data_IF_019511638899
#
_entry.id   IF_019511638899
#
_cell.length_a   1.000
_cell.length_b   1.000
_cell.length_c   1.000
_cell.angle_alpha   90.00
_cell.angle_beta   90.00
_cell.angle_gamma   90.00
#
_symmetry.space_group_name_H-M   'P 1'
#
loop_
_entity.id
_entity.type
_entity.pdbx_description
1 polymer ?
#
# COMPACT_ATOMS: atom_id res chain seq x y z
N UNK A 1 53.05 16.17 53.99
CA UNK A 1 51.88 16.63 53.12
C UNK A 1 51.34 15.87 51.84
N UNK A 2 50.52 15.63 52.08
CA UNK A 2 49.57 14.75 51.09
C UNK A 2 48.45 15.69 50.11
N UNK A 3 48.92 15.14 48.82
CA UNK A 3 47.90 15.86 48.11
C UNK A 3 47.18 14.75 47.06
N UNK A 4 45.90 14.08 47.49
CA UNK A 4 45.31 13.53 46.47
C UNK A 4 44.70 14.33 45.31
N UNK A 5 44.92 13.93 44.03
CA UNK A 5 43.97 14.87 43.47
C UNK A 5 42.74 13.70 42.91
N UNK A 6 41.62 14.16 42.73
CA UNK A 6 40.74 13.71 42.15
C UNK A 6 40.24 13.45 40.73
N UNK A 7 40.29 12.49 40.47
CA UNK A 7 40.33 12.59 38.63
C UNK A 7 38.38 12.50 38.48
N UNK A 8 37.74 13.14 37.99
CA UNK A 8 36.43 13.08 37.69
C UNK A 8 36.50 13.09 36.23
N UNK A 9 36.06 11.43 35.66
CA UNK A 9 35.50 10.57 34.89
C UNK A 9 34.39 11.41 34.16
N UNK A 10 34.18 12.64 33.25
CA UNK A 10 32.96 13.13 32.55
C UNK A 10 32.67 12.10 32.01
N UNK A 11 31.11 10.79 32.02
CA UNK A 11 30.67 10.16 30.78
C UNK A 11 30.09 10.91 30.44
N UNK A 12 30.80 11.63 28.88
CA UNK A 12 29.90 11.86 27.62
C UNK A 12 28.93 10.73 27.45
N UNK A 13 27.51 11.12 27.40
CA UNK A 13 26.67 10.29 26.41
C UNK A 13 26.10 10.91 25.72
N UNK A 14 26.23 10.34 24.60
CA UNK A 14 26.54 10.91 23.12
C UNK A 14 24.50 10.60 22.60
N UNK A 15 23.83 11.43 22.95
CA UNK A 15 22.27 11.33 22.88
C UNK A 15 22.39 11.55 21.18
N UNK A 16 22.10 10.20 20.46
CA UNK A 16 22.31 10.30 18.68
C UNK A 16 20.94 10.62 18.56
N UNK A 17 20.35 12.21 18.31
CA UNK A 17 18.88 12.37 18.48
C UNK A 17 18.85 11.97 16.74
N UNK A 18 18.03 10.50 16.86
CA UNK A 18 17.28 10.27 15.35
C UNK A 18 15.97 10.98 14.89
N UNK A 19 16.47 11.99 14.32
CA UNK A 19 15.23 12.78 13.22
C UNK A 19 14.72 11.60 12.72
N UNK A 20 13.70 10.98 13.02
CA UNK A 20 12.77 10.72 11.91
C UNK A 20 12.15 11.38 11.16
N UNK A 21 13.18 11.26 10.09
CA UNK A 21 12.51 12.11 8.31
C UNK A 21 10.96 11.24 8.32
N UNK A 22 10.03 12.10 8.38
CA UNK A 22 8.59 11.63 7.67
C UNK A 22 9.02 12.14 6.45
N UNK A 23 8.64 11.23 5.52
CA UNK A 23 8.82 11.48 4.53
C UNK A 23 7.22 12.16 4.47
N UNK A 24 7.08 13.60 3.84
CA UNK A 24 5.89 13.96 3.31
C UNK A 24 4.59 13.17 2.65
N UNK A 25 3.96 13.75 3.27
CA UNK A 25 2.14 12.90 2.34
C UNK A 25 2.74 14.09 0.99
N UNK A 26 2.63 12.90 0.08
CA UNK A 26 2.54 12.82 -1.12
C UNK A 26 1.00 12.98 -1.59
N UNK A 27 0.42 14.27 -2.27
CA UNK A 27 -1.05 13.53 -2.83
C UNK A 27 -0.30 13.58 -4.56
N UNK A 28 -1.08 12.18 -4.53
CA UNK A 28 -1.02 11.46 -5.99
C UNK A 28 -2.02 11.65 -6.85
N UNK A 29 -1.65 12.19 -8.36
CA UNK A 29 -2.21 12.46 -9.02
C UNK A 29 -2.74 11.11 -9.51
N UNK A 30 -3.91 10.87 -10.85
CA UNK A 30 -4.53 10.23 -11.38
C UNK A 30 -3.70 9.15 -11.92
N UNK A 31 -2.51 9.78 -12.76
CA UNK A 31 -1.63 8.75 -13.77
C UNK A 31 -0.67 8.08 -12.73
N UNK A 32 -0.26 8.94 -11.29
CA UNK A 32 0.52 8.18 -10.54
C UNK A 32 0.34 7.16 -9.62
N UNK A 33 -1.38 7.36 -9.37
CA UNK A 33 -2.20 5.91 -9.00
C UNK A 33 -2.40 4.93 -9.75
N UNK A 34 -2.85 5.22 -10.80
CA UNK A 34 -2.67 4.09 -11.73
C UNK A 34 -1.48 3.33 -12.22
N UNK A 35 -0.43 4.25 -12.42
CA UNK A 35 1.02 3.59 -12.56
C UNK A 35 1.47 2.75 -11.63
N UNK A 36 1.05 3.30 -10.14
CA UNK A 36 1.47 2.43 -9.04
C UNK A 36 0.39 1.25 -8.69
N UNK A 37 -0.70 1.44 -9.18
CA UNK A 37 -2.13 0.25 -9.32
C UNK A 37 -1.13 -0.96 -10.33
N UNK A 38 -0.73 -0.47 -11.06
CA UNK A 38 -0.19 -1.24 -12.29
C UNK A 38 0.84 -1.90 -11.98
N UNK A 39 1.38 -1.38 -10.85
CA UNK A 39 2.98 -1.65 -10.88
C UNK A 39 2.66 -2.89 -9.64
N UNK A 40 2.19 -2.88 -8.47
CA UNK A 40 1.70 -3.21 -7.99
C UNK A 40 1.27 -4.92 -8.34
N UNK A 41 -0.01 -5.02 -9.18
CA UNK A 41 -0.22 -6.18 -9.98
C UNK A 41 1.02 -6.35 -10.99
N UNK A 42 1.54 -6.28 -11.67
CA UNK A 42 3.10 -6.64 -12.01
C UNK A 42 4.29 -7.50 -11.05
N UNK A 43 4.52 -6.87 -9.50
CA UNK A 43 5.77 -6.82 -8.57
C UNK A 43 4.63 -8.43 -7.77
N UNK A 44 3.51 -8.66 -7.66
CA UNK A 44 2.99 -9.56 -6.79
C UNK A 44 1.51 -10.26 -7.76
N UNK A 45 1.71 -10.68 -9.02
CA UNK A 45 0.77 -11.04 -9.55
C UNK A 45 0.17 -12.30 -9.23
N UNK A 46 0.83 -12.95 -8.35
CA UNK A 46 -0.32 -14.13 -7.50
C UNK A 46 -1.84 -13.36 -6.67
N UNK A 47 -1.46 -12.52 -6.52
CA UNK A 47 -2.39 -12.03 -5.66
C UNK A 47 -3.29 -10.90 -5.98
N UNK A 48 -2.63 -9.88 -7.21
CA UNK A 48 -3.41 -8.88 -7.55
C UNK A 48 -3.29 -8.61 -9.08
N UNK A 49 -4.83 -8.68 -9.59
CA UNK A 49 -5.14 -8.25 -10.87
C UNK A 49 -5.28 -7.13 -10.78
N UNK A 50 -4.87 -6.00 -11.40
CA UNK A 50 -5.47 -4.79 -12.17
C UNK A 50 -6.56 -4.83 -13.51
N UNK A 51 -7.63 -4.13 -13.59
CA UNK A 51 -8.49 -4.02 -14.71
C UNK A 51 -9.38 -2.99 -14.41
N UNK A 52 -9.72 -2.06 -15.49
CA UNK A 52 -10.92 -0.72 -16.20
C UNK A 52 -12.63 -1.37 -16.29
N UNK A 53 -13.15 -1.11 -14.56
CA UNK A 53 -14.06 -1.17 -14.35
C UNK A 53 -15.20 -1.30 -15.96
N UNK A 54 -14.60 0.20 -16.62
CA UNK A 54 -15.71 0.51 -17.73
C UNK A 54 -15.41 -0.84 -19.04
N UNK A 55 -14.14 -1.04 -19.02
CA UNK A 55 -14.04 -2.35 -19.94
C UNK A 55 -14.53 -3.65 -19.48
N UNK A 56 -15.07 -3.97 -18.29
CA UNK A 56 -14.79 -5.37 -17.89
C UNK A 56 -16.34 -5.08 -17.78
N UNK A 57 -17.22 -4.15 -17.14
CA UNK A 57 -18.74 -4.25 -17.08
C UNK A 57 -19.46 -3.37 -18.25
N UNK A 58 -18.56 -2.66 -19.27
CA UNK A 58 -19.42 -2.27 -20.43
C UNK A 58 -19.97 -0.54 -19.89
N UNK A 59 -19.13 -0.51 -18.97
CA UNK A 59 -19.88 0.78 -18.43
C UNK A 59 -19.42 2.22 -18.86
N UNK A 60 -19.61 3.57 -19.53
CA UNK A 60 -19.01 4.33 -19.62
C UNK A 60 -17.47 5.16 -18.72
N UNK A 61 -16.82 5.86 -19.15
CA UNK A 61 -15.47 6.62 -18.38
C UNK A 61 -16.61 7.89 -17.65
N UNK A 62 -16.02 7.63 -16.85
CA UNK A 62 -16.55 9.25 -16.18
C UNK A 62 -16.12 10.95 -17.15
N UNK A 63 -17.04 11.08 -16.84
CA UNK A 63 -16.91 12.76 -17.26
C UNK A 63 -16.11 13.61 -16.60
N UNK A 64 -14.77 14.02 -17.61
CA UNK A 64 -14.32 15.25 -16.97
C UNK A 64 -12.48 14.62 -17.87
N UNK A 65 -11.40 15.20 -16.94
CA UNK A 65 -10.65 15.46 -17.62
C UNK A 65 -9.54 14.34 -16.45
N UNK A 66 -8.93 13.48 -16.56
CA UNK A 66 -8.19 12.45 -15.80
C UNK A 66 -6.46 12.59 -16.00
N UNK A 67 -5.80 12.84 -15.43
CA UNK A 67 -4.31 13.35 -15.56
C UNK A 67 -3.45 13.75 -16.53
N UNK A 68 -2.23 13.95 -16.59
CA UNK A 68 -1.95 15.05 -17.18
C UNK A 68 -2.43 15.56 -18.47
N UNK A 69 -2.82 13.80 -19.48
CA UNK A 69 -3.10 13.93 -20.82
C UNK A 69 -4.52 14.23 -21.11
N UNK A 70 -5.34 14.74 -20.24
CA UNK A 70 -6.62 14.50 -20.02
C UNK A 70 -7.60 13.27 -20.76
N UNK A 71 -6.94 12.25 -20.14
CA UNK A 71 -7.50 11.09 -20.52
C UNK A 71 -8.79 10.56 -19.79
N UNK A 72 -9.76 10.09 -20.75
CA UNK A 72 -10.99 9.57 -20.09
C UNK A 72 -10.43 8.91 -19.07
N UNK A 73 -11.35 9.61 -17.87
CA UNK A 73 -11.27 9.05 -16.21
C UNK A 73 -11.99 7.36 -16.36
N UNK A 74 -10.89 6.53 -16.24
CA UNK A 74 -11.43 5.11 -15.87
C UNK A 74 -11.05 4.52 -14.66
N UNK A 75 -12.25 3.77 -14.16
CA UNK A 75 -12.63 3.48 -13.16
C UNK A 75 -11.65 2.11 -13.08
N UNK A 76 -10.21 2.41 -12.55
CA UNK A 76 -9.67 1.23 -12.67
C UNK A 76 -9.31 0.58 -11.14
N UNK A 77 -9.64 -1.09 -11.11
CA UNK A 77 -9.52 -1.94 -9.63
C UNK A 77 -8.47 -2.99 -9.39
N UNK A 78 -8.51 -2.72 -8.34
CA UNK A 78 -7.24 -3.71 -7.79
C UNK A 78 -8.16 -4.70 -7.52
N UNK A 79 -8.13 -6.01 -7.64
CA UNK A 79 -9.04 -7.20 -7.53
C UNK A 79 -7.91 -7.82 -6.23
N UNK A 80 -7.40 -7.51 -5.21
CA UNK A 80 -6.85 -8.91 -4.64
C UNK A 80 -7.65 -10.05 -3.45
N UNK A 81 -6.71 -11.05 -4.04
CA UNK A 81 -7.56 -12.64 -3.56
C UNK A 81 -5.99 -13.44 -4.21
N UNK A 82 -6.18 -14.91 -3.12
CA UNK A 82 -5.91 -15.93 -3.77
C UNK A 82 -6.48 -16.34 -5.06
N UNK A 83 -5.73 -15.97 -5.99
CA UNK A 83 -6.45 -16.29 -7.43
C UNK A 83 -6.20 -18.25 -7.86
N UNK A 84 -5.34 -18.57 -7.56
CA UNK A 84 -4.87 -19.37 -7.68
C UNK A 84 -6.13 -20.41 -7.37
N UNK A 85 -6.46 -20.13 -5.65
CA UNK A 85 -7.40 -20.82 -5.24
C UNK A 85 -8.79 -20.42 -5.60
N UNK A 86 -8.95 -19.03 -6.37
CA UNK A 86 -10.61 -18.34 -6.31
C UNK A 86 -11.79 -19.67 -6.20
N UNK A 87 -12.75 -19.10 -5.59
CA UNK A 87 -14.02 -19.62 -5.90
C UNK A 87 -14.99 -18.36 -5.80
N UNK A 88 -15.92 -18.76 -6.51
CA UNK A 88 -17.05 -17.90 -6.73
C UNK A 88 -17.93 -17.22 -5.51
N UNK A 89 -17.56 -18.76 -4.40
CA UNK A 89 -18.31 -17.88 -2.87
C UNK A 89 -18.19 -17.69 -2.04
N UNK A 90 -16.10 -17.05 -2.73
CA UNK A 90 -15.30 -16.60 -1.75
C UNK A 90 -16.20 -14.56 -1.11
N UNK A 91 -16.58 -14.49 0.26
CA UNK A 91 -16.93 -13.31 0.33
C UNK A 91 -16.28 -11.75 -0.10
N UNK A 92 -17.06 -11.34 -0.84
CA UNK A 92 -16.20 -9.99 -1.25
C UNK A 92 -16.31 -8.56 -0.77
N UNK A 93 -15.24 -8.17 -0.07
CA UNK A 93 -15.15 -6.95 0.16
C UNK A 93 -14.84 -5.86 -0.80
N UNK A 94 -15.80 -4.89 -0.84
CA UNK A 94 -15.69 -3.48 -1.80
C UNK A 94 -15.23 -2.46 -0.83
N UNK A 95 -14.16 -1.50 -1.74
CA UNK A 95 -13.10 -0.53 -0.74
C UNK A 95 -13.27 0.48 -2.19
N UNK A 96 -14.31 1.85 -1.97
CA UNK A 96 -14.20 2.61 -3.00
C UNK A 96 -13.36 4.12 -2.09
N UNK A 97 -12.14 4.66 -2.88
CA UNK A 97 -11.47 5.59 -2.11
C UNK A 97 -11.99 7.22 -2.27
N UNK A 98 -12.79 7.54 -3.43
CA UNK A 98 -12.99 8.26 -3.73
C UNK A 98 -14.74 8.45 -4.78
N UNK A 99 -15.46 9.03 -3.77
CA UNK A 99 -16.85 9.23 -4.88
C UNK A 99 -16.61 11.06 -5.44
N UNK A 100 -16.17 12.11 -4.74
CA UNK A 100 -16.11 12.54 -5.12
C UNK A 100 -14.86 13.41 -5.50
N UNK A 101 -14.21 14.51 -6.44
CA UNK A 101 -13.11 14.60 -7.17
C UNK A 101 -11.97 15.03 -6.02
N UNK A 102 -12.20 16.27 -4.22
CA UNK A 102 -12.26 16.62 -3.87
C UNK A 102 -11.61 15.98 -2.35
N UNK A 103 -12.16 14.98 -1.78
CA UNK A 103 -11.85 13.91 -0.94
C UNK A 103 -10.39 13.31 -1.41
N UNK A 104 -9.70 13.71 -1.15
CA UNK A 104 -8.05 13.81 -1.27
C UNK A 104 -7.59 12.25 -0.69
N UNK A 105 -8.00 12.29 0.35
CA UNK A 105 -7.59 11.85 1.94
C UNK A 105 -7.92 10.22 1.41
N UNK A 106 -9.22 9.69 1.04
CA UNK A 106 -9.78 8.45 0.80
C UNK A 106 -8.75 7.84 -0.27
N UNK A 107 -8.42 7.84 -1.93
CA UNK A 107 -7.87 7.20 -2.95
C UNK A 107 -6.24 6.67 -2.37
N UNK A 108 -6.14 7.74 -1.37
CA UNK A 108 -4.87 7.39 -1.24
C UNK A 108 -4.72 6.58 0.19
N UNK A 109 -5.51 6.75 0.95
CA UNK A 109 -5.59 5.50 2.18
C UNK A 109 -6.30 4.25 1.64
N UNK A 110 -6.71 4.13 0.49
CA UNK A 110 -7.61 2.87 -0.53
C UNK A 110 -6.64 2.09 -1.05
N UNK A 111 -5.73 2.88 -2.03
CA UNK A 111 -4.25 2.25 -2.46
C UNK A 111 -3.61 2.15 -1.19
N UNK A 112 -3.07 2.55 -0.40
CA UNK A 112 -2.14 1.98 0.58
C UNK A 112 -2.49 0.85 1.17
N UNK A 113 -3.94 0.83 1.72
CA UNK A 113 -4.23 -0.43 1.66
C UNK A 113 -4.24 -1.20 1.22
N UNK A 114 -4.70 -1.59 -0.02
CA UNK A 114 -4.11 -2.34 -1.66
C UNK A 114 -2.85 -3.18 -1.17
N UNK A 115 -2.19 -2.16 -1.07
CA UNK A 115 -0.26 -2.32 -1.46
C UNK A 115 -0.28 -3.02 0.18
N UNK A 116 -0.73 -2.86 1.62
CA UNK A 116 -0.21 -3.50 2.75
C UNK A 116 -0.99 -4.69 2.64
N UNK A 117 -2.27 -5.10 2.36
CA UNK A 117 -3.04 -6.38 2.04
C UNK A 117 -1.76 -7.51 1.31
N UNK A 118 -1.94 -6.79 -0.54
CA UNK A 118 -0.61 -7.70 -0.97
C UNK A 118 0.49 -7.99 -0.52
N UNK A 119 1.21 -7.00 -0.48
CA UNK A 119 2.47 -6.91 -0.27
C UNK A 119 2.92 -7.70 1.12
N UNK A 120 1.67 -7.55 2.31
CA UNK A 120 1.79 -8.37 3.23
C UNK A 120 1.57 -9.67 3.45
N UNK A 121 0.89 -9.60 2.64
CA UNK A 121 0.59 -11.46 2.20
C UNK A 121 1.46 -12.23 1.48
N UNK A 122 1.97 -11.27 0.77
CA UNK A 122 3.51 -12.19 -0.29
C UNK A 122 4.41 -12.14 0.60
N UNK A 123 4.53 -11.21 1.41
CA UNK A 123 5.66 -10.92 2.37
C UNK A 123 5.93 -12.54 3.14
N UNK A 124 4.40 -13.09 3.99
CA UNK A 124 4.25 -14.36 4.68
C UNK A 124 4.48 -15.24 3.80
N UNK A 125 4.55 -15.19 2.38
CA UNK A 125 5.10 -16.53 1.73
C UNK A 125 6.15 -16.57 1.17
N UNK A 126 7.05 -15.49 1.11
CA UNK A 126 7.92 -15.29 -0.06
C UNK A 126 8.93 -15.08 0.98
N UNK A 127 8.86 -14.84 2.31
CA UNK A 127 9.87 -13.96 3.23
C UNK A 127 10.68 -12.60 2.63
N UNK A 128 11.57 -12.24 3.32
CA UNK A 128 12.00 -10.97 3.23
C UNK A 128 13.14 -10.37 2.49
N UNK A 129 13.16 -11.12 1.35
CA UNK A 129 14.19 -11.08 -0.14
C UNK A 129 13.51 -10.64 -0.93
N UNK A 130 11.96 -11.09 -1.07
CA UNK A 130 11.19 -10.43 -2.33
C UNK A 130 10.25 -9.44 -1.84
N UNK A 131 8.85 -9.88 -1.80
CA UNK A 131 8.37 -8.87 -1.19
C UNK A 131 8.28 -7.88 -0.44
N UNK A 132 8.88 -8.51 1.04
CA UNK A 132 8.87 -7.54 2.15
C UNK A 132 10.53 -6.21 1.71
N UNK A 133 10.94 -6.41 1.06
CA UNK A 133 11.72 -4.93 0.43
C UNK A 133 11.22 -4.20 -0.08
N UNK A 134 9.78 -4.61 -0.82
CA UNK A 134 9.29 -3.63 -1.60
C UNK A 134 8.11 -2.68 -0.38
N UNK A 135 7.91 -3.02 0.83
CA UNK A 135 7.29 -2.33 1.90
C UNK A 135 8.51 -1.57 2.46
N UNK A 136 8.02 0.23 2.86
CA UNK A 136 7.83 0.93 3.19
C UNK A 136 8.96 0.56 4.73
N UNK A 137 9.42 1.59 5.52
CA UNK A 137 10.14 1.15 6.66
C UNK A 137 8.34 1.44 7.65
N UNK A 138 7.57 1.98 7.25
CA UNK A 138 6.67 2.78 8.01
C UNK A 138 5.67 1.37 7.64
N UNK A 139 5.74 0.50 6.54
CA UNK A 139 4.28 -0.51 6.65
C UNK A 139 5.07 -1.28 6.88
N UNK A 140 6.77 -1.80 6.84
CA UNK A 140 6.77 -2.84 7.48
C UNK A 140 6.71 -2.70 8.63
N UNK A 141 6.87 -1.66 9.67
CA UNK A 141 6.63 -1.71 11.14
C UNK A 141 5.09 -2.09 11.11
N UNK A 142 4.34 -1.31 10.56
CA UNK A 142 2.39 -1.64 10.55
C UNK A 142 2.09 -2.68 10.54
N UNK A 143 3.03 -3.92 9.88
CA UNK A 143 2.79 -5.55 9.23
C UNK A 143 3.64 -6.31 10.00
N UNK A 144 4.45 -5.67 11.16
CA UNK A 144 5.01 -7.01 11.91
C UNK A 144 4.12 -7.45 12.50
N UNK A 145 4.88 -8.59 12.91
CA UNK A 145 3.58 -9.94 13.11
C UNK A 145 2.05 -10.31 12.97
N UNK A 146 1.95 -9.76 11.71
CA UNK A 146 0.34 -9.70 11.15
C UNK A 146 0.45 -10.45 10.01
N UNK A 147 1.63 -10.83 8.99
CA UNK A 147 1.85 -11.18 8.08
C UNK A 147 1.19 -12.06 7.71
N UNK A 148 0.95 -13.27 8.04
CA UNK A 148 -0.05 -14.33 8.53
C UNK A 148 -1.60 -13.98 8.51
N UNK A 149 -1.67 -12.98 9.36
CA UNK A 149 -2.81 -12.86 9.35
C UNK A 149 -3.68 -11.65 7.77
N UNK A 150 -2.71 -10.73 7.38
CA UNK A 150 -2.50 -10.48 6.16
C UNK A 150 -2.63 -11.34 4.67
N UNK A 151 -2.06 -13.18 4.98
CA UNK A 151 -2.37 -13.74 4.51
C UNK A 151 -3.14 -14.43 4.01
N UNK A 152 -4.36 -14.77 5.85
CA UNK A 152 -5.07 -15.63 5.68
C UNK A 152 -6.43 -14.51 4.94
N UNK A 153 -6.32 -13.33 5.52
CA UNK A 153 -6.96 -12.27 4.53
C UNK A 153 -7.34 -12.31 3.39
N UNK A 154 -5.68 -12.22 2.39
CA UNK A 154 -6.15 -12.26 1.36
C UNK A 154 -6.49 -13.72 0.81
N UNK A 155 -6.46 -14.91 1.83
CA UNK A 155 -6.74 -16.15 1.05
C UNK A 155 -7.79 -16.30 1.29
N UNK A 156 -9.32 -15.73 1.55
CA UNK A 156 -10.09 -16.33 2.60
C UNK A 156 -11.28 -14.79 2.18
N UNK A 157 -10.75 -13.98 1.23
CA UNK A 157 -11.49 -12.74 1.15
C UNK A 157 -11.36 -12.28 -0.81
N UNK A 158 -12.15 -11.98 -1.65
CA UNK A 158 -12.12 -11.50 -2.74
C UNK A 158 -11.93 -9.56 -2.43
N UNK A 159 -10.87 -8.83 -2.01
CA UNK A 159 -11.17 -7.67 -2.08
C UNK A 159 -11.07 -6.70 -3.49
N UNK A 160 -11.61 -5.96 -3.57
CA UNK A 160 -12.04 -5.35 -4.77
C UNK A 160 -11.73 -3.98 -4.42
N UNK A 161 -10.59 -3.16 -4.42
CA UNK A 161 -10.31 -2.08 -4.43
C UNK A 161 -10.35 -0.63 -5.26
N UNK A 162 -10.89 -0.15 -5.27
CA UNK A 162 -11.55 1.59 -6.36
C UNK A 162 -10.90 2.51 -5.35
N UNK A 163 -9.28 3.31 -5.84
CA UNK A 163 -9.06 4.04 -5.12
C UNK A 163 -9.91 5.55 -5.67
N UNK A 164 -9.70 6.06 -7.39
CA UNK A 164 -10.56 7.02 -7.28
C UNK A 164 -11.55 6.50 -8.53
N UNK A 165 -12.06 7.07 -9.04
CA UNK A 165 -13.18 7.27 -9.95
C UNK A 165 -12.65 8.03 -11.09
#
# INVERSE_FOLDING_TARGET
MNRISFVVRQCMVISIISKTISSPYVDLRYDDMVDKMLELSKVVPEFVHMYSANTRYKIEAAHGNCGEKHKRCEQYVLEITDHANFDSKRPEIFISGALHGDERVGPLATLATARIMALGAACAVHGLENACSLLTRGERKSIQGKEAWLLFLVKNRNLIMLPAT
#
